data_IF_363347109247
#
_entry.id   IF_363347109247
#
_cell.length_a   1.000
_cell.length_b   1.000
_cell.length_c   1.000
_cell.angle_alpha   90.00
_cell.angle_beta   90.00
_cell.angle_gamma   90.00
#
_symmetry.space_group_name_H-M   'P 1'
#
loop_
_entity.id
_entity.type
_entity.pdbx_description
1 polymer ?
#
# COMPACT_ATOMS: atom_id res chain seq x y z
N UNK A 1 -9.42 -2.45 16.94
CA UNK A 1 -10.53 -1.94 16.69
C UNK A 1 -10.21 -1.11 15.52
N UNK A 2 -11.08 -1.62 14.21
CA UNK A 2 -10.91 -0.31 13.04
C UNK A 2 -11.24 0.93 13.06
N UNK A 3 -10.12 1.93 13.02
CA UNK A 3 -10.65 3.54 13.10
C UNK A 3 -11.41 3.68 12.04
N UNK A 4 -13.02 4.61 12.38
CA UNK A 4 -13.81 4.94 11.37
C UNK A 4 -13.95 6.17 11.63
N UNK A 5 -15.01 6.44 10.81
CA UNK A 5 -15.46 7.86 10.60
C UNK A 5 -16.69 8.09 9.19
N UNK A 6 -17.33 9.26 9.63
CA UNK A 6 -18.30 9.30 8.29
C UNK A 6 -18.48 10.38 7.26
N UNK A 7 -18.48 10.18 6.35
CA UNK A 7 -19.04 11.07 4.93
C UNK A 7 -19.77 12.20 5.30
N UNK A 8 -19.28 13.64 5.56
CA UNK A 8 -19.96 14.75 5.64
C UNK A 8 -19.96 16.10 4.65
N UNK A 9 -19.05 15.68 3.04
CA UNK A 9 -19.04 16.60 2.38
C UNK A 9 -18.28 15.91 1.59
N UNK A 10 -18.96 15.99 0.16
CA UNK A 10 -18.33 15.83 -1.24
C UNK A 10 -18.15 16.72 -2.35
N UNK A 11 -16.54 16.90 -2.69
CA UNK A 11 -16.61 18.49 -3.23
C UNK A 11 -15.29 17.46 -4.85
N UNK A 12 -16.18 17.14 -5.73
CA UNK A 12 -15.19 16.39 -6.71
C UNK A 12 -14.49 15.13 -5.81
N UNK A 13 -13.02 14.92 -5.99
CA UNK A 13 -12.37 13.90 -5.33
C UNK A 13 -11.78 14.08 -4.14
N UNK A 14 -12.46 15.70 -3.34
CA UNK A 14 -12.09 15.39 -2.30
C UNK A 14 -13.18 15.02 -1.45
N UNK A 15 -13.20 14.41 -0.30
CA UNK A 15 -14.11 14.00 0.49
C UNK A 15 -14.13 14.33 2.23
N UNK A 16 -14.45 15.18 2.89
CA UNK A 16 -14.80 15.30 3.95
C UNK A 16 -15.19 14.35 5.06
N UNK A 17 -14.64 13.93 5.84
CA UNK A 17 -15.45 12.59 6.93
C UNK A 17 -14.88 13.36 8.27
N UNK A 18 -16.14 13.31 9.38
CA UNK A 18 -16.27 13.58 10.81
C UNK A 18 -15.49 12.29 11.17
N UNK A 19 -14.78 12.38 12.48
CA UNK A 19 -14.10 11.47 13.03
C UNK A 19 -14.20 11.51 14.45
N UNK A 20 -14.16 10.15 15.26
CA UNK A 20 -14.50 10.43 16.48
C UNK A 20 -13.23 9.93 17.41
N UNK A 21 -12.15 9.82 16.40
CA UNK A 21 -10.76 9.27 16.85
C UNK A 21 -9.81 10.33 16.29
N UNK A 22 -8.42 9.94 17.17
CA UNK A 22 -7.14 10.65 16.38
C UNK A 22 -7.34 10.76 15.12
N UNK A 23 -7.10 11.11 14.04
CA UNK A 23 -6.40 11.29 12.79
C UNK A 23 -4.91 11.62 12.60
N UNK A 24 -4.33 11.08 11.53
CA UNK A 24 -3.07 10.94 11.07
C UNK A 24 -2.98 11.41 9.62
N UNK A 25 -2.05 12.07 9.64
CA UNK A 25 -2.05 13.11 8.06
C UNK A 25 -1.01 12.38 7.35
N UNK A 26 -1.28 12.36 5.59
CA UNK A 26 -0.67 11.23 4.65
C UNK A 26 -1.30 9.56 5.19
N UNK A 27 -2.01 9.55 5.99
CA UNK A 27 -2.75 8.25 6.53
C UNK A 27 -3.70 7.81 4.79
N UNK A 28 -3.35 6.71 4.86
CA UNK A 28 -4.06 6.20 3.68
C UNK A 28 -6.00 5.66 4.50
N UNK A 29 -7.07 5.89 3.93
CA UNK A 29 -8.04 6.00 4.04
C UNK A 29 -9.13 4.89 2.82
N UNK A 30 -10.20 3.89 3.34
CA UNK A 30 -11.16 3.51 2.38
C UNK A 30 -12.50 4.03 2.45
N UNK A 31 -13.33 4.79 2.03
CA UNK A 31 -14.37 4.68 1.50
C UNK A 31 -15.33 3.36 1.64
N UNK A 32 -16.08 3.14 2.00
CA UNK A 32 -16.83 2.03 1.80
C UNK A 32 -18.16 2.25 1.27
N UNK A 33 -18.47 1.96 -0.30
CA UNK A 33 -19.29 2.27 -1.19
C UNK A 33 -19.91 0.64 -1.91
N UNK A 34 -21.12 0.52 -0.72
CA UNK A 34 -21.67 -1.00 -1.16
C UNK A 34 -20.46 -2.08 -1.01
N UNK A 35 -20.04 -2.49 -2.46
CA UNK A 35 -19.28 -3.73 -2.41
C UNK A 35 -17.79 -3.40 -2.27
N UNK A 36 -17.47 -1.76 -2.98
CA UNK A 36 -16.74 -0.83 -3.35
C UNK A 36 -15.59 -0.15 -1.84
N UNK A 37 -14.34 -0.70 -2.11
CA UNK A 37 -13.82 0.09 -1.27
C UNK A 37 -12.58 0.91 -1.80
N UNK A 38 -12.72 2.32 -1.36
CA UNK A 38 -12.30 3.51 -2.11
C UNK A 38 -10.85 4.12 -1.94
N UNK A 39 -9.66 3.35 -1.93
CA UNK A 39 -8.48 4.14 -1.75
C UNK A 39 -8.41 5.96 -1.24
N UNK A 40 -8.19 6.20 -0.63
CA UNK A 40 -7.69 8.04 -0.60
C UNK A 40 -6.67 7.87 0.64
N UNK A 41 -6.32 9.64 0.68
CA UNK A 41 -5.68 9.70 0.90
C UNK A 41 -6.09 11.16 2.26
N UNK A 42 -5.23 11.22 3.70
CA UNK A 42 -5.70 12.39 4.24
C UNK A 42 -5.19 13.14 4.25
N UNK A 43 -5.09 14.22 3.49
CA UNK A 43 -4.49 15.43 3.04
C UNK A 43 -4.61 17.12 3.85
N UNK A 44 -5.61 16.71 4.78
CA UNK A 44 -6.00 18.10 5.37
C UNK A 44 -6.82 17.46 6.63
N UNK A 45 -6.38 17.70 8.18
CA UNK A 45 -7.22 17.58 9.45
C UNK A 45 -7.59 19.08 10.37
N UNK A 46 -8.94 19.08 10.35
CA UNK A 46 -9.63 20.45 11.10
C UNK A 46 -10.54 20.01 12.15
N UNK A 47 -9.68 19.81 13.37
CA UNK A 47 -10.32 19.15 14.82
C UNK A 47 -11.01 17.81 14.56
N UNK A 48 -12.15 17.52 14.09
CA UNK A 48 -12.71 16.40 14.33
C UNK A 48 -12.42 16.19 13.09
N UNK A 49 -12.57 17.20 11.72
CA UNK A 49 -13.15 16.78 10.14
C UNK A 49 -11.35 16.42 9.29
N UNK A 50 -11.29 14.92 8.87
CA UNK A 50 -10.53 15.11 7.53
C UNK A 50 -11.10 15.70 6.33
N UNK A 51 -10.22 16.34 5.55
CA UNK A 51 -10.21 16.30 4.12
C UNK A 51 -9.49 15.25 3.73
N UNK A 52 -10.30 14.27 2.51
CA UNK A 52 -9.29 13.23 2.45
C UNK A 52 -9.39 13.24 0.46
N UNK A 53 -8.26 12.76 -0.04
CA UNK A 53 -8.03 12.99 -1.44
C UNK A 53 -8.53 11.51 -2.36
N UNK A 54 -9.74 11.28 -2.53
CA UNK A 54 -9.76 9.57 -3.10
C UNK A 54 -8.79 9.80 -4.46
N UNK A 55 -8.34 8.13 -4.79
CA UNK A 55 -7.57 8.19 -6.04
C UNK A 55 -8.35 7.75 -7.25
N UNK A 56 -9.56 7.00 -7.04
CA UNK A 56 -10.67 6.46 -7.77
C UNK A 56 -11.83 8.05 -7.93
N UNK A 57 -12.86 7.83 -8.97
CA UNK A 57 -14.13 8.39 -9.14
C UNK A 57 -14.71 8.06 -8.16
N UNK A 58 -15.04 9.17 -7.62
CA UNK A 58 -16.11 9.41 -6.48
C UNK A 58 -18.06 9.56 -7.08
N UNK A 59 -18.05 9.54 -8.22
CA UNK A 59 -19.73 9.80 -8.77
C UNK A 59 -20.46 8.48 -7.82
N UNK A 60 -21.54 8.74 -7.25
CA UNK A 60 -22.42 7.42 -6.40
C UNK A 60 -22.25 7.57 -5.34
N UNK A 61 -20.96 7.84 -4.52
CA UNK A 61 -20.42 8.23 -2.99
C UNK A 61 -21.67 9.04 -2.54
N UNK A 62 -21.92 8.93 -1.30
CA UNK A 62 -23.50 9.66 -0.63
C UNK A 62 -22.48 10.08 0.83
N UNK A 63 -23.16 10.95 1.41
CA UNK A 63 -23.33 11.87 2.90
C UNK A 63 -23.27 10.54 3.71
N UNK A 64 -22.80 10.53 4.70
CA UNK A 64 -22.95 9.23 5.62
C UNK A 64 -22.43 7.69 5.60
N UNK A 65 -21.76 7.28 4.34
CA UNK A 65 -20.55 6.46 4.27
C UNK A 65 -19.57 6.58 5.37
N UNK A 66 -19.25 5.25 5.28
CA UNK A 66 -18.42 4.65 6.40
C UNK A 66 -17.06 5.16 5.38
N UNK A 67 -15.89 5.46 6.14
CA UNK A 67 -14.49 5.73 5.92
C UNK A 67 -13.57 4.94 6.80
N UNK A 68 -12.85 4.07 6.31
CA UNK A 68 -12.12 3.16 7.03
C UNK A 68 -10.69 3.56 7.68
N UNK A 69 -9.91 3.98 8.46
CA UNK A 69 -8.36 4.23 8.55
C UNK A 69 -7.48 3.63 8.93
N UNK A 70 -5.85 3.34 7.88
CA UNK A 70 -5.33 2.21 8.06
C UNK A 70 -4.31 2.36 9.53
N UNK A 71 -3.82 3.29 9.05
CA UNK A 71 -3.08 4.22 10.35
C UNK A 71 -1.59 3.78 9.88
N UNK A 72 -1.47 3.81 8.39
CA UNK A 72 -0.33 3.38 7.33
C UNK A 72 -0.47 4.63 6.75
N UNK A 73 0.76 4.74 6.17
CA UNK A 73 1.12 6.08 5.23
C UNK A 73 1.07 5.08 3.61
N UNK A 74 0.98 5.91 2.76
CA UNK A 74 0.78 5.06 1.25
C UNK A 74 2.44 4.61 1.21
N UNK A 75 2.37 3.43 0.97
CA UNK A 75 3.70 3.08 0.77
C UNK A 75 4.14 2.23 -0.71
N UNK A 76 4.70 1.21 -1.08
CA UNK A 76 5.13 0.55 -2.30
C UNK A 76 5.99 -0.58 -1.50
N UNK A 77 5.61 -1.67 -1.98
CA UNK A 77 6.02 -2.90 -1.94
C UNK A 77 7.61 -2.80 -2.85
N UNK A 78 8.74 -3.09 -2.27
CA UNK A 78 9.61 -3.83 -2.81
C UNK A 78 10.65 -5.19 -2.78
N UNK A 79 10.68 -5.25 -3.67
CA UNK A 79 11.42 -6.72 -4.03
C UNK A 79 11.57 -7.59 -5.19
N UNK A 80 11.84 -8.67 -5.31
CA UNK A 80 11.99 -9.43 -6.55
C UNK A 80 11.23 -9.76 -7.44
N UNK A 81 10.17 -9.76 -8.66
CA UNK A 81 9.19 -9.77 -9.22
C UNK A 81 8.42 -8.12 -9.67
N UNK A 82 9.29 -6.93 -9.60
CA UNK A 82 8.61 -5.94 -10.31
C UNK A 82 9.86 -5.64 -11.40
N UNK A 83 10.94 -6.36 -11.67
CA UNK A 83 11.31 -6.20 -13.02
C UNK A 83 10.38 -6.80 -14.51
N UNK A 84 10.03 -6.13 -14.70
CA UNK A 84 9.48 -5.89 -16.64
C UNK A 84 7.95 -6.36 -16.28
N UNK A 85 7.01 -6.09 -15.10
CA UNK A 85 6.07 -5.46 -14.38
C UNK A 85 5.45 -4.35 -14.98
N UNK A 86 3.91 -4.41 -15.17
CA UNK A 86 3.35 -2.98 -15.76
C UNK A 86 2.43 -2.47 -14.66
N UNK A 87 3.00 -1.90 -13.54
CA UNK A 87 1.76 -0.86 -12.54
C UNK A 87 0.99 -0.12 -12.80
N UNK A 88 0.25 0.59 -12.30
CA UNK A 88 -0.49 1.67 -12.37
C UNK A 88 0.27 3.09 -11.46
N UNK A 89 -0.03 3.84 -11.08
CA UNK A 89 0.39 4.81 -10.29
C UNK A 89 0.22 4.34 -8.59
N UNK A 90 -1.07 3.44 -8.19
CA UNK A 90 -0.58 2.93 -7.12
C UNK A 90 -0.35 1.43 -7.04
N UNK A 91 0.89 1.28 -7.71
CA UNK A 91 1.54 0.11 -8.07
C UNK A 91 0.60 -1.17 -7.56
N UNK A 92 -0.63 -1.06 -8.54
CA UNK A 92 -1.38 -2.64 -8.56
C UNK A 92 -1.40 -3.16 -10.14
N UNK A 93 -0.76 -4.05 -10.52
CA UNK A 93 -0.30 -5.00 -11.80
C UNK A 93 -1.14 -5.03 -12.64
N UNK A 94 -1.10 -4.46 -13.18
CA UNK A 94 -1.86 -4.18 -14.67
C UNK A 94 -2.48 -5.30 -15.58
N UNK A 95 -1.47 -6.26 -15.76
CA UNK A 95 -1.89 -7.68 -16.50
C UNK A 95 -2.64 -8.58 -15.79
N UNK A 96 -2.24 -8.62 -14.32
CA UNK A 96 -3.43 -9.34 -13.51
C UNK A 96 -4.19 -8.83 -13.21
N UNK A 97 -4.37 -7.65 -13.08
CA UNK A 97 -5.67 -6.20 -12.72
C UNK A 97 -6.98 -6.91 -14.04
N UNK A 98 -5.92 -6.92 -15.32
CA UNK A 98 -7.43 -7.23 -16.75
C UNK A 98 -7.63 -8.76 -16.62
N UNK A 99 -7.21 -9.71 -16.22
CA UNK A 99 -7.46 -10.93 -16.09
C UNK A 99 -8.31 -11.01 -14.80
N UNK A 100 -8.53 -10.75 -13.90
CA UNK A 100 -9.65 -10.40 -13.02
C UNK A 100 -10.70 -9.31 -13.39
N UNK A 101 -10.41 -7.98 -14.18
CA UNK A 101 -11.41 -7.22 -14.16
C UNK A 101 -11.88 -7.02 -15.88
N UNK A 102 -11.21 -7.73 -16.56
CA UNK A 102 -11.85 -7.63 -18.18
C UNK A 102 -10.36 -6.00 -18.80
N UNK A 103 -11.13 -5.93 -20.08
CA UNK A 103 -10.59 -4.60 -20.52
C UNK A 103 -10.73 -3.07 -19.91
N UNK A 104 -11.67 -3.09 -18.80
CA UNK A 104 -11.94 -1.89 -18.02
C UNK A 104 -11.75 -2.26 -16.47
N UNK A 105 -10.90 -1.24 -16.21
CA UNK A 105 -10.57 -0.91 -14.95
C UNK A 105 -11.69 -0.91 -13.98
N UNK A 106 -11.97 -1.93 -13.02
CA UNK A 106 -13.52 -1.60 -12.22
C UNK A 106 -12.27 -0.89 -10.57
N UNK A 107 -13.31 0.12 -10.09
CA UNK A 107 -13.13 0.98 -9.14
C UNK A 107 -13.09 -0.03 -7.81
N UNK A 108 -12.14 0.24 -6.59
CA UNK A 108 -12.05 -0.33 -5.03
C UNK A 108 -11.40 -1.78 -5.69
N UNK A 109 -10.97 -1.68 -6.80
CA UNK A 109 -9.78 -3.23 -6.85
C UNK A 109 -8.66 -2.99 -6.54
N UNK A 110 -8.01 -3.69 -6.05
CA UNK A 110 -6.40 -3.83 -5.56
C UNK A 110 -5.98 -4.72 -5.51
N UNK A 111 -4.87 -5.02 -5.61
CA UNK A 111 -3.46 -6.17 -6.14
C UNK A 111 -2.69 -6.29 -5.82
N UNK A 112 -1.93 -7.23 -4.78
CA UNK A 112 -0.47 -7.43 -4.29
C UNK A 112 0.46 -6.88 -5.46
N UNK A 113 1.27 -6.13 -4.93
CA UNK A 113 2.23 -5.58 -6.39
C UNK A 113 3.45 -6.94 -6.53
N UNK A 114 3.61 -7.94 -5.60
CA UNK A 114 4.37 -8.88 -5.69
C UNK A 114 3.82 -10.31 -5.42
N UNK A 115 4.15 -11.17 -6.49
CA UNK A 115 3.23 -12.59 -6.24
C UNK A 115 3.66 -13.18 -5.72
N UNK A 116 2.53 -13.65 -4.27
CA UNK A 116 2.68 -14.65 -3.03
C UNK A 116 3.34 -15.80 -3.43
N UNK A 117 2.58 -16.28 -4.87
CA UNK A 117 3.03 -18.01 -5.68
C UNK A 117 4.13 -17.91 -6.25
N UNK A 118 5.36 -16.99 -6.36
CA UNK A 118 6.41 -17.02 -7.33
C UNK A 118 7.29 -17.50 -6.00
N UNK A 119 8.10 -18.82 -6.07
CA UNK A 119 9.27 -19.15 -5.28
C UNK A 119 10.53 -18.29 -6.00
N UNK A 120 11.72 -18.11 -5.59
CA UNK A 120 12.92 -17.49 -5.67
C UNK A 120 13.89 -17.97 -4.94
N UNK A 121 15.00 -18.75 -5.86
CA UNK A 121 16.21 -19.58 -5.28
C UNK A 121 17.47 -18.28 -4.87
N UNK A 122 17.23 -17.95 -3.81
CA UNK A 122 18.03 -17.35 -2.80
C UNK A 122 19.28 -17.83 -2.13
N UNK A 123 20.52 -16.58 -2.78
CA UNK A 123 22.11 -17.10 -2.48
C UNK A 123 22.29 -16.15 -1.08
N UNK A 124 22.45 -16.57 -0.09
CA UNK A 124 22.84 -15.89 1.09
C UNK A 124 24.53 -15.39 0.55
N UNK A 125 24.58 -13.83 1.13
CA UNK A 125 26.08 -13.60 1.44
C UNK A 125 26.72 -13.45 2.47
N UNK A 126 25.65 -13.55 3.80
CA UNK A 126 26.22 -13.29 5.12
C UNK A 126 25.57 -14.89 5.45
N UNK A 127 26.70 -14.67 6.84
CA UNK A 127 26.20 -15.81 7.08
C UNK A 127 25.49 -15.72 9.01
N UNK A 128 25.29 -16.56 9.64
CA UNK A 128 24.86 -16.58 10.99
C UNK A 128 25.84 -15.99 12.22
N UNK A 129 25.31 -14.92 12.74
CA UNK A 129 26.16 -14.25 13.61
C UNK A 129 27.13 -13.11 13.23
N UNK A 130 26.45 -12.79 11.58
CA UNK A 130 26.73 -11.54 10.96
C UNK A 130 25.65 -10.43 11.14
N UNK A 131 26.26 -8.95 11.78
CA UNK A 131 26.08 -8.03 12.09
C UNK A 131 25.29 -6.96 10.74
N UNK A 132 24.26 -6.53 10.78
CA UNK A 132 23.48 -5.58 9.86
C UNK A 132 22.92 -4.91 10.06
N UNK A 133 23.00 -3.66 9.25
CA UNK A 133 22.03 -2.26 9.39
C UNK A 133 20.98 -2.25 8.24
N UNK A 134 20.09 -1.50 8.38
CA UNK A 134 19.12 -0.64 7.37
C UNK A 134 19.73 -0.86 6.50
N UNK A 135 19.09 -1.42 4.90
CA UNK A 135 19.80 -1.37 3.63
C UNK A 135 20.67 -2.28 3.44
N UNK A 136 21.24 -3.16 4.20
CA UNK A 136 22.87 -3.70 4.25
C UNK A 136 22.74 -5.19 3.47
N UNK A 137 22.84 -5.80 2.84
CA UNK A 137 22.35 -6.68 1.33
C UNK A 137 22.92 -8.15 2.52
N UNK A 138 21.72 -9.03 2.87
CA UNK A 138 21.56 -10.15 2.53
C UNK A 138 22.08 -11.42 1.96
N UNK A 139 20.92 -10.98 0.97
CA UNK A 139 22.13 -11.86 -0.35
C UNK A 139 21.44 -11.89 -1.38
N UNK A 140 20.72 -12.30 -2.95
CA UNK A 140 20.29 -12.02 -4.23
C UNK A 140 19.76 -13.24 -4.14
N UNK A 141 19.00 -13.07 -5.33
CA UNK A 141 17.85 -13.56 -6.00
C UNK A 141 17.76 -13.24 -7.17
N UNK A 142 18.41 -14.22 -8.35
CA UNK A 142 18.37 -14.08 -9.94
C UNK A 142 16.95 -13.66 -10.37
N UNK A 143 17.18 -12.16 -10.92
CA UNK A 143 15.67 -11.72 -11.66
C UNK A 143 16.30 -11.33 -13.01
N UNK A 144 15.85 -12.50 -14.04
CA UNK A 144 16.28 -12.13 -15.21
C UNK A 144 17.69 -12.42 -15.31
N UNK A 145 18.02 -11.03 -15.95
CA UNK A 145 19.51 -11.27 -16.21
C UNK A 145 20.28 -10.62 -15.19
N UNK A 146 19.70 -10.17 -13.89
CA UNK A 146 20.15 -9.21 -12.82
C UNK A 146 20.46 -9.83 -11.71
N UNK A 147 21.37 -9.56 -10.72
CA UNK A 147 21.14 -10.15 -9.37
C UNK A 147 20.57 -9.11 -8.67
N UNK A 148 19.22 -9.64 -8.01
CA UNK A 148 18.21 -8.60 -7.26
C UNK A 148 18.86 -9.03 -5.72
N UNK A 149 18.93 -8.03 -5.27
CA UNK A 149 19.34 -8.04 -3.76
C UNK A 149 18.77 -7.81 -2.90
N UNK A 150 18.60 -8.87 -1.88
CA UNK A 150 17.62 -8.64 -0.81
C UNK A 150 18.39 -8.03 0.44
N UNK A 151 18.03 -6.95 0.96
CA UNK A 151 17.95 -6.10 1.65
C UNK A 151 17.68 -5.83 3.36
N UNK A 152 18.55 -5.66 4.13
CA UNK A 152 17.40 -5.39 5.96
C UNK A 152 16.66 -4.45 5.19
N UNK A 153 15.87 -4.75 6.00
CA UNK A 153 14.39 -3.59 5.88
C UNK A 153 14.84 -2.53 6.08
N UNK A 154 14.22 -1.17 5.38
CA UNK A 154 15.04 -0.18 5.80
C UNK A 154 14.68 0.35 6.86
N UNK A 155 13.46 -0.01 7.79
CA UNK A 155 12.53 0.33 8.80
C UNK A 155 13.52 0.27 10.22
N UNK A 156 14.58 -1.12 10.24
CA UNK A 156 15.14 -1.68 11.06
C UNK A 156 16.24 -0.40 12.15
N UNK A 157 16.06 -0.54 13.34
CA UNK A 157 16.96 0.67 14.06
C UNK A 157 18.05 -0.05 14.96
N UNK A 158 19.09 0.35 14.83
CA UNK A 158 20.79 0.06 15.34
C UNK A 158 21.06 -0.96 14.58
N UNK A 159 21.81 -1.89 15.28
CA UNK A 159 23.06 -3.16 14.69
C UNK A 159 21.62 -4.61 15.42
N UNK A 160 21.75 -5.33 14.16
CA UNK A 160 21.07 -6.65 14.57
C UNK A 160 22.38 -7.58 13.99
N UNK A 161 21.48 -9.25 14.17
CA UNK A 161 22.20 -10.16 14.11
C UNK A 161 21.51 -11.32 13.33
N UNK A 162 21.85 -11.51 12.59
CA UNK A 162 22.07 -12.71 11.64
C UNK A 162 21.46 -13.89 12.42
N UNK A 163 20.18 -14.19 12.36
CA UNK A 163 20.14 -15.60 13.06
C UNK A 163 20.17 -16.70 12.67
N UNK A 164 20.02 -17.91 12.97
CA UNK A 164 19.93 -19.51 12.06
C UNK A 164 19.07 -19.40 11.87
#
# INVERSE_FOLDING_TARGET
MKRTGKIVGISGNMVKVECHSFIIQNEVAYIIHGAERLKAEVIKIRGNVAETQVYENTTGLVIGETVEFTDELLSVELGPGLLGQIFDGLQNPLPQLAEKCGFFLKRGVYMDALSEGKEWEFTPILKEGAKVRAGDRLGFVPEKTFKHYIMAPFSLQGDWEIAS
#
